data_IF_681139747392
#
_entry.id   IF_681139747392
#
_cell.length_a   1.000
_cell.length_b   1.000
_cell.length_c   1.000
_cell.angle_alpha   90.00
_cell.angle_beta   90.00
_cell.angle_gamma   90.00
#
_symmetry.space_group_name_H-M   'P 1'
#
loop_
_entity.id
_entity.type
_entity.pdbx_description
1 polymer ?
#
# COMPACT_ATOMS: atom_id res chain seq x y z
N UNK A 1 43.69 9.16 18.53
CA UNK A 1 42.64 9.56 18.94
C UNK A 1 41.40 10.14 17.93
N UNK A 2 41.60 11.18 17.02
CA UNK A 2 40.99 11.66 16.34
C UNK A 2 40.46 11.24 15.05
N UNK A 3 41.38 9.76 15.01
CA UNK A 3 40.96 9.33 13.10
C UNK A 3 39.50 8.11 13.82
N UNK A 4 40.04 7.50 15.23
CA UNK A 4 38.98 6.25 15.57
C UNK A 4 37.72 6.76 16.25
N UNK A 5 37.89 8.09 16.52
CA UNK A 5 36.34 8.86 16.76
C UNK A 5 35.78 9.33 15.50
N UNK A 6 36.45 9.60 14.51
CA UNK A 6 35.65 10.00 12.99
C UNK A 6 35.24 8.49 12.65
N UNK A 7 35.66 7.43 12.99
CA UNK A 7 35.74 6.24 11.82
C UNK A 7 33.79 5.55 13.22
N UNK A 8 34.38 5.95 14.29
CA UNK A 8 33.26 5.53 15.13
C UNK A 8 31.77 6.17 14.76
N UNK A 9 31.93 7.68 14.22
CA UNK A 9 30.88 8.64 14.40
C UNK A 9 30.29 7.80 12.89
N UNK A 10 31.44 7.76 12.01
CA UNK A 10 30.80 7.66 10.08
C UNK A 10 30.02 6.07 10.43
N UNK A 11 30.59 4.99 11.31
CA UNK A 11 29.69 3.85 11.89
C UNK A 11 28.07 3.71 12.30
N UNK A 12 28.12 4.70 12.95
CA UNK A 12 26.93 5.15 13.93
C UNK A 12 25.85 5.65 12.81
N UNK A 13 26.21 6.97 12.06
CA UNK A 13 25.65 7.47 11.00
C UNK A 13 25.01 6.84 9.59
N UNK A 14 25.91 5.22 9.55
CA UNK A 14 25.42 4.86 8.08
C UNK A 14 24.35 3.51 8.86
N UNK A 15 24.70 3.13 10.15
CA UNK A 15 24.17 2.27 11.25
C UNK A 15 22.18 3.18 11.53
N UNK A 16 22.55 4.48 11.78
CA UNK A 16 20.92 5.15 11.97
C UNK A 16 19.85 5.44 10.90
N UNK A 17 21.13 5.79 9.25
CA UNK A 17 20.45 5.60 8.05
C UNK A 17 19.94 3.88 7.24
N UNK A 18 20.36 3.30 8.13
CA UNK A 18 19.68 1.37 7.73
C UNK A 18 18.56 1.42 8.19
N UNK A 19 18.29 2.02 9.59
CA UNK A 19 17.13 1.92 10.47
C UNK A 19 16.19 2.56 9.35
N UNK A 20 16.06 3.73 9.60
CA UNK A 20 15.26 4.66 8.55
C UNK A 20 14.96 4.08 7.62
N UNK A 21 15.67 3.43 6.70
CA UNK A 21 15.32 3.18 5.40
C UNK A 21 14.81 1.84 5.40
N UNK A 22 14.65 1.22 6.48
CA UNK A 22 14.07 -0.14 6.71
C UNK A 22 12.74 0.21 7.11
N UNK A 23 12.47 1.27 7.97
CA UNK A 23 11.16 1.78 8.62
C UNK A 23 10.08 2.36 6.98
N UNK A 24 11.25 3.30 6.93
CA UNK A 24 10.47 3.81 5.65
C UNK A 24 9.79 2.46 4.40
N UNK A 25 10.51 1.60 4.22
CA UNK A 25 9.98 0.72 3.12
C UNK A 25 8.54 -0.26 3.95
N UNK A 26 8.78 -0.44 5.21
CA UNK A 26 7.69 -0.76 5.78
C UNK A 26 6.46 -0.37 5.98
N UNK A 27 6.65 1.21 6.10
CA UNK A 27 5.34 1.66 6.01
C UNK A 27 4.94 1.63 4.65
N UNK A 28 5.64 2.07 3.59
CA UNK A 28 5.04 2.23 2.01
C UNK A 28 4.32 0.59 1.90
N UNK A 29 4.89 -0.77 2.26
CA UNK A 29 4.27 -2.04 2.26
C UNK A 29 2.69 -2.07 2.53
N UNK A 30 2.40 -1.15 4.31
CA UNK A 30 1.59 -1.10 5.00
C UNK A 30 0.75 -0.42 4.46
N UNK A 31 0.75 0.82 3.49
CA UNK A 31 -0.29 1.65 3.18
C UNK A 31 -0.36 1.18 1.72
N UNK A 32 -0.05 0.31 1.18
CA UNK A 32 -0.40 -0.27 0.00
C UNK A 32 -1.10 -1.41 0.04
N UNK A 33 -1.03 -2.13 0.79
CA UNK A 33 -2.07 -3.28 1.43
C UNK A 33 -3.47 -2.74 2.04
N UNK A 34 -3.24 -1.51 2.68
CA UNK A 34 -4.43 -0.90 3.18
C UNK A 34 -4.86 -0.26 1.95
N UNK A 35 -4.54 -0.21 0.86
CA UNK A 35 -5.29 0.31 -0.48
C UNK A 35 -5.80 -0.60 -1.22
N UNK A 36 -5.19 -1.43 -1.48
CA UNK A 36 -5.47 -2.92 -2.05
C UNK A 36 -6.62 -3.54 -1.42
N UNK A 37 -6.50 -3.98 0.29
CA UNK A 37 -8.03 -4.38 0.77
C UNK A 37 -9.46 -3.49 0.77
N UNK A 38 -9.15 -2.02 0.95
CA UNK A 38 -9.84 -0.71 0.46
C UNK A 38 -10.73 -1.27 -0.88
N UNK A 39 -9.78 -1.59 -1.65
CA UNK A 39 -10.12 -1.06 -3.55
C UNK A 39 -11.04 -2.60 -3.40
N UNK A 40 -10.46 -3.72 -3.00
CA UNK A 40 -11.53 -5.12 -2.69
C UNK A 40 -12.44 -4.96 -2.06
N UNK A 41 -12.56 -4.50 -1.55
CA UNK A 41 -13.62 -4.39 -0.13
C UNK A 41 -15.25 -2.98 -1.18
N UNK A 42 -14.47 -2.64 -1.82
CA UNK A 42 -15.32 -1.91 -2.94
C UNK A 42 -15.91 -2.56 -3.86
N UNK A 43 -15.18 -3.17 -4.04
CA UNK A 43 -15.47 -4.37 -5.59
C UNK A 43 -16.34 -5.27 -5.05
N UNK A 44 -16.15 -5.83 -3.81
CA UNK A 44 -16.99 -6.98 -3.45
C UNK A 44 -18.75 -6.10 -2.83
N UNK A 45 -18.48 -5.13 -2.02
CA UNK A 45 -19.89 -4.34 -2.07
C UNK A 45 -20.47 -3.98 -3.30
N UNK A 46 -19.81 -3.94 -4.48
CA UNK A 46 -20.74 -3.58 -5.42
C UNK A 46 -21.21 -4.96 -6.14
N UNK A 47 -20.15 -5.92 -6.26
CA UNK A 47 -20.72 -7.50 -6.99
C UNK A 47 -22.24 -7.73 -5.74
N UNK A 48 -21.73 -7.79 -4.88
CA UNK A 48 -22.98 -7.97 -3.77
C UNK A 48 -24.20 -7.17 -3.93
N UNK A 49 -24.00 -6.01 -4.07
CA UNK A 49 -25.22 -4.89 -4.74
C UNK A 49 -26.02 -5.20 -5.79
N UNK A 50 -25.38 -5.61 -6.94
CA UNK A 50 -25.21 -5.34 -8.26
C UNK A 50 -25.22 -7.14 -8.49
N UNK A 51 -25.57 -8.11 -7.90
CA UNK A 51 -25.56 -9.41 -8.38
C UNK A 51 -26.76 -9.88 -9.28
N UNK A 52 -27.64 -9.03 -8.98
CA UNK A 52 -29.62 -9.52 -9.24
C UNK A 52 -29.41 -8.12 -10.28
N UNK A 53 -28.86 -7.16 -10.73
CA UNK A 53 -29.11 -6.26 -11.59
C UNK A 53 -28.53 -5.35 -12.59
N UNK A 54 -26.97 -6.16 -12.68
CA UNK A 54 -25.69 -6.14 -13.53
C UNK A 54 -26.58 -6.56 -15.18
N UNK A 55 -26.86 -5.71 -15.87
CA UNK A 55 -27.01 -5.75 -17.39
C UNK A 55 -25.45 -5.79 -18.30
N UNK A 56 -24.62 -5.24 -17.58
CA UNK A 56 -23.50 -5.30 -18.19
C UNK A 56 -22.11 -6.06 -17.49
N UNK A 57 -22.33 -7.47 -18.47
CA UNK A 57 -21.37 -8.70 -17.83
C UNK A 57 -20.24 -8.16 -18.06
N UNK A 58 -19.59 -7.13 -19.18
CA UNK A 58 -18.27 -6.94 -19.28
C UNK A 58 -17.66 -6.10 -18.23
N UNK A 59 -18.64 -5.08 -17.47
CA UNK A 59 -18.24 -4.34 -16.00
C UNK A 59 -18.42 -4.96 -15.13
N UNK A 60 -19.11 -5.81 -15.00
CA UNK A 60 -18.87 -7.21 -13.82
C UNK A 60 -17.28 -7.97 -14.33
N UNK A 61 -16.98 -8.38 -15.39
CA UNK A 61 -16.05 -9.10 -15.96
C UNK A 61 -14.57 -7.93 -15.22
N UNK A 62 -14.51 -7.02 -15.92
CA UNK A 62 -13.53 -5.84 -15.53
C UNK A 62 -13.51 -6.24 -13.95
N UNK A 63 -14.23 -5.70 -13.01
CA UNK A 63 -14.56 -5.54 -11.77
C UNK A 63 -13.77 -6.81 -10.77
N UNK A 64 -14.46 -8.66 -11.64
CA UNK A 64 -13.75 -9.48 -11.20
C UNK A 64 -11.92 -9.31 -11.59
N UNK A 65 -11.90 -8.88 -12.32
CA UNK A 65 -10.67 -8.66 -13.25
C UNK A 65 -9.49 -8.21 -11.73
N UNK A 66 -9.79 -7.22 -11.85
CA UNK A 66 -9.36 -6.14 -11.15
C UNK A 66 -8.81 -6.18 -9.35
N UNK A 67 -10.40 -7.23 -9.24
CA UNK A 67 -10.02 -7.80 -8.00
C UNK A 67 -9.42 -8.96 -7.83
N UNK A 68 -9.08 -9.90 -8.56
CA UNK A 68 -7.97 -10.83 -9.11
C UNK A 68 -6.54 -10.00 -8.48
N UNK A 69 -6.44 -9.49 -9.96
CA UNK A 69 -5.10 -8.59 -9.94
C UNK A 69 -4.89 -7.72 -8.19
N UNK A 70 -5.62 -7.55 -7.94
CA UNK A 70 -5.44 -6.50 -6.17
C UNK A 70 -4.71 -7.89 -5.20
N UNK A 71 -5.81 -8.92 -5.02
CA UNK A 71 -5.43 -9.89 -4.66
C UNK A 71 -4.20 -10.80 -4.85
N UNK A 72 -4.30 -10.75 -5.87
CA UNK A 72 -2.56 -11.27 -6.52
C UNK A 72 -1.09 -10.51 -5.77
N UNK A 73 -1.80 -9.27 -6.09
CA UNK A 73 -0.48 -8.17 -5.44
C UNK A 73 -0.61 -8.36 -4.03
N UNK A 74 -1.43 -8.26 -3.29
CA UNK A 74 -1.61 -8.33 -2.03
C UNK A 74 -1.18 -9.37 -1.57
N UNK A 75 -1.39 -10.73 -1.97
CA UNK A 75 -0.46 -12.15 -1.79
C UNK A 75 1.04 -12.08 -2.00
N UNK A 76 1.86 -11.27 -3.11
CA UNK A 76 2.94 -10.86 -3.12
C UNK A 76 3.23 -10.22 -2.13
N UNK A 77 2.74 -9.05 -1.66
CA UNK A 77 3.32 -8.22 -0.65
C UNK A 77 3.41 -9.21 0.38
N UNK A 78 2.28 -9.62 1.01
CA UNK A 78 2.46 -10.93 2.14
C UNK A 78 3.34 -11.95 1.99
N UNK A 79 3.66 -12.39 0.36
CA UNK A 79 5.21 -13.44 0.56
C UNK A 79 6.26 -12.62 1.07
N UNK A 80 6.28 -11.45 0.75
CA UNK A 80 7.67 -9.96 0.91
C UNK A 80 7.75 -10.16 2.50
N UNK A 81 6.95 -10.05 3.12
CA UNK A 81 6.81 -9.60 4.34
C UNK A 81 7.11 -10.68 4.92
N UNK A 82 6.39 -11.84 5.04
CA UNK A 82 6.88 -13.32 5.47
C UNK A 82 8.43 -13.89 5.37
N UNK A 83 8.89 -13.61 4.15
CA UNK A 83 10.54 -13.47 3.67
C UNK A 83 10.84 -12.72 4.85
N UNK A 84 10.94 -11.55 4.96
CA UNK A 84 11.67 -10.52 5.81
C UNK A 84 11.34 -10.86 6.81
N UNK A 85 9.78 -11.60 7.57
CA UNK A 85 9.92 -11.76 9.01
C UNK A 85 10.82 -12.73 8.83
N UNK A 86 11.02 -14.12 8.07
CA UNK A 86 11.82 -15.48 8.63
C UNK A 86 13.11 -14.77 8.54
N UNK A 87 13.83 -13.65 7.67
CA UNK A 87 15.30 -13.61 7.98
C UNK A 87 15.56 -12.95 9.00
N UNK A 88 14.45 -11.73 9.76
CA UNK A 88 14.56 -11.91 11.45
C UNK A 88 14.33 -12.66 12.09
N UNK A 89 13.67 -13.95 12.22
CA UNK A 89 13.54 -14.86 12.58
C UNK A 89 14.91 -16.11 12.89
N UNK A 90 15.55 -16.46 12.08
CA UNK A 90 17.04 -16.59 11.67
C UNK A 90 18.14 -16.13 12.39
N UNK A 91 18.09 -14.55 12.05
CA UNK A 91 18.94 -13.82 12.36
C UNK A 91 18.74 -13.45 14.12
N UNK A 92 17.43 -13.51 14.89
CA UNK A 92 17.13 -13.96 15.99
C UNK A 92 17.63 -15.03 16.75
N UNK A 93 17.35 -15.96 16.29
CA UNK A 93 17.36 -17.72 16.26
C UNK A 93 19.31 -17.11 16.56
N UNK A 94 20.08 -17.23 15.76
CA UNK A 94 21.54 -17.04 15.80
C UNK A 94 22.16 -16.28 16.54
N UNK A 95 21.13 -15.29 16.89
CA UNK A 95 21.78 -14.59 18.16
C UNK A 95 21.71 -15.06 19.75
N UNK A 96 20.33 -15.93 19.81
CA UNK A 96 20.07 -16.59 21.03
C UNK A 96 20.83 -17.32 21.27
N UNK A 97 21.33 -18.33 19.98
CA UNK A 97 22.14 -20.08 20.37
C UNK A 97 23.78 -18.70 20.67
N UNK A 98 23.94 -17.92 20.22
CA UNK A 98 25.59 -17.59 20.50
C UNK A 98 25.32 -17.03 22.34
N UNK A 99 24.33 -16.66 22.66
CA UNK A 99 24.28 -16.41 24.11
C UNK A 99 24.10 -17.43 24.99
N UNK A 100 23.44 -18.42 24.48
CA UNK A 100 23.20 -19.64 25.11
C UNK A 100 24.82 -20.66 24.99
N UNK A 101 25.11 -20.19 24.16
CA UNK A 101 26.95 -21.11 24.32
C UNK A 101 27.77 -20.33 24.75
N UNK A 102 27.84 -19.25 25.00
CA UNK A 102 28.48 -17.82 26.46
C UNK A 102 28.07 -18.32 27.73
N UNK A 103 26.64 -18.58 27.61
CA UNK A 103 26.30 -19.29 29.12
C UNK A 103 26.72 -20.32 29.61
N UNK A 104 26.70 -21.32 28.38
CA UNK A 104 26.98 -22.96 29.05
C UNK A 104 28.73 -22.58 29.50
N UNK A 105 29.48 -21.70 27.90
CA UNK A 105 30.61 -21.92 28.85
C UNK A 105 31.00 -20.99 30.37
N UNK A 106 30.26 -20.34 30.61
CA UNK A 106 30.40 -19.39 31.83
C UNK A 106 30.17 -20.20 32.98
N UNK A 107 28.57 -20.93 32.74
CA UNK A 107 27.95 -21.95 33.58
C UNK A 107 29.48 -23.21 34.02
N UNK A 108 30.09 -23.96 32.75
CA UNK A 108 31.13 -24.43 32.91
C UNK A 108 32.18 -23.94 33.72
N UNK A 109 32.60 -23.13 33.23
CA UNK A 109 33.91 -22.46 33.94
C UNK A 109 33.76 -21.93 35.76
N UNK A 110 32.28 -21.38 35.88
CA UNK A 110 31.62 -21.21 37.35
C UNK A 110 31.75 -22.34 37.88
N UNK A 111 31.44 -23.84 37.39
CA UNK A 111 31.43 -25.15 38.21
C UNK A 111 32.53 -25.30 38.29
N UNK A 112 33.95 -25.16 37.76
CA UNK A 112 35.14 -25.49 38.34
C UNK A 112 35.57 -24.71 39.23
N UNK A 113 35.61 -23.46 39.08
CA UNK A 113 35.72 -22.47 40.35
C UNK A 113 34.87 -22.90 41.71
N UNK A 114 33.51 -23.53 41.67
CA UNK A 114 32.90 -24.03 42.71
C UNK A 114 33.11 -25.59 43.33
N UNK A 115 33.82 -26.00 42.76
CA UNK A 115 34.23 -27.27 42.51
C UNK A 115 35.54 -27.06 43.46
N UNK A 116 36.12 -26.54 43.01
CA UNK A 116 37.36 -25.79 43.95
C UNK A 116 37.68 -25.03 44.96
N UNK A 117 36.71 -24.19 45.27
CA UNK A 117 36.59 -23.81 46.65
C UNK A 117 35.63 -24.82 47.71
N UNK A 118 35.02 -25.61 47.04
CA UNK A 118 34.41 -27.28 47.43
C UNK A 118 35.41 -27.69 48.37
N UNK A 119 36.23 -28.27 47.46
CA UNK A 119 37.42 -29.32 47.51
C UNK A 119 38.12 -28.83 48.64
N UNK A 120 37.97 -27.32 49.17
CA UNK A 120 39.38 -26.71 50.12
C UNK A 120 38.12 -25.63 51.34
N UNK A 121 37.28 -26.35 51.43
CA UNK A 121 35.63 -25.52 52.03
C UNK A 121 36.27 -25.00 53.62
N UNK A 122 37.61 -26.11 54.05
CA UNK A 122 37.32 -26.26 55.67
C UNK A 122 38.23 -25.20 56.16
N UNK A 123 37.65 -23.92 56.83
CA UNK A 123 38.34 -22.67 57.23
C UNK A 123 39.40 -22.99 57.76
N UNK A 124 39.53 -24.32 58.66
CA UNK A 124 41.17 -24.67 59.14
C UNK A 124 42.13 -24.64 57.84
N UNK A 125 41.93 -25.74 57.18
CA UNK A 125 42.47 -25.75 55.69
C UNK A 125 42.93 -24.00 55.26
N UNK A 126 42.08 -23.47 54.94
CA UNK A 126 42.48 -21.82 54.71
C UNK A 126 43.61 -21.14 55.42
N UNK A 127 43.12 -21.26 56.92
CA UNK A 127 44.06 -20.49 58.13
C UNK A 127 45.37 -20.86 58.14
N UNK A 128 45.17 -22.46 57.68
CA UNK A 128 46.57 -23.55 58.06
C UNK A 128 47.46 -22.96 56.60
N UNK A 129 47.03 -22.75 55.53
CA UNK A 129 47.15 -22.68 54.29
C UNK A 129 47.96 -21.14 54.60
N UNK A 130 47.76 -19.82 54.80
CA UNK A 130 47.97 -19.00 55.52
C UNK A 130 49.13 -18.72 56.47
N UNK A 131 49.07 -19.76 57.17
CA UNK A 131 49.94 -19.71 58.30
C UNK A 131 51.13 -20.16 58.16
N UNK A 132 51.07 -21.35 56.89
CA UNK A 132 52.23 -22.28 56.75
C UNK A 132 53.11 -21.72 55.67
N UNK A 133 53.17 -19.68 55.60
CA UNK A 133 53.74 -19.69 55.11
C UNK A 133 54.99 -19.52 55.56
N UNK A 134 56.63 -19.21 54.62
CA UNK A 134 57.72 -18.90 55.13
C UNK A 134 58.27 -17.70 55.56
N UNK A 135 57.37 -16.44 54.89
CA UNK A 135 57.32 -14.85 55.79
C UNK A 135 55.85 -14.27 55.59
N UNK A 136 56.04 -13.56 56.03
CA UNK A 136 54.77 -12.07 55.87
C UNK A 136 54.23 -11.98 54.27
N UNK A 137 55.34 -11.61 53.76
CA UNK A 137 54.98 -11.56 52.26
C UNK A 137 54.26 -12.37 51.38
N UNK A 138 54.61 -13.96 51.80
CA UNK A 138 54.06 -15.06 50.92
C UNK A 138 52.45 -15.56 52.02
N UNK A 139 52.72 -15.02 53.04
CA UNK A 139 51.10 -15.06 53.82
C UNK A 139 50.20 -13.79 53.01
N UNK A 140 50.88 -12.97 53.18
CA UNK A 140 49.55 -11.57 52.22
C UNK A 140 49.70 -12.00 50.84
N UNK A 141 50.19 -12.75 50.28
CA UNK A 141 50.23 -13.40 48.62
C UNK A 141 48.80 -14.32 48.99
N UNK A 142 48.75 -14.98 49.81
CA UNK A 142 48.03 -15.97 49.63
C UNK A 142 46.52 -15.42 50.39
N UNK A 143 46.69 -14.58 50.84
CA UNK A 143 45.59 -14.05 51.68
C UNK A 143 44.60 -13.30 50.56
N UNK A 144 45.42 -12.77 49.72
CA UNK A 144 44.93 -12.12 48.59
C UNK A 144 44.48 -12.98 47.55
N UNK A 145 44.83 -14.21 47.25
CA UNK A 145 44.67 -15.21 45.97
C UNK A 145 43.52 -15.70 46.42
N UNK A 146 43.15 -15.75 47.98
CA UNK A 146 41.77 -16.46 48.42
C UNK A 146 40.62 -15.20 48.38
N UNK A 147 40.98 -14.09 48.48
CA UNK A 147 40.33 -12.84 48.57
C UNK A 147 39.85 -13.02 47.01
N UNK A 148 40.99 -12.54 46.03
CA UNK A 148 40.63 -12.97 44.63
C UNK A 148 39.40 -13.72 43.69
N UNK A 149 39.75 -14.87 44.76
CA UNK A 149 38.93 -15.93 44.04
C UNK A 149 37.70 -16.01 44.40
N UNK A 150 37.50 -15.80 45.77
CA UNK A 150 36.20 -14.91 46.19
C UNK A 150 35.14 -14.17 45.42
N UNK A 151 35.72 -12.98 44.83
CA UNK A 151 35.81 -11.86 44.44
C UNK A 151 35.23 -12.17 43.00
N UNK A 152 36.25 -13.36 42.19
CA UNK A 152 35.81 -13.96 40.89
C UNK A 152 34.61 -15.06 40.47
N UNK A 153 34.53 -15.52 41.59
CA UNK A 153 33.28 -16.29 42.20
C UNK A 153 32.02 -15.55 41.68
N UNK A 154 31.86 -14.78 42.50
CA UNK A 154 30.88 -13.59 43.20
C UNK A 154 30.68 -12.99 41.36
N UNK A 155 31.68 -12.62 41.02
CA UNK A 155 31.68 -11.68 39.17
C UNK A 155 31.10 -12.52 38.28
N UNK A 156 31.66 -13.97 38.27
CA UNK A 156 31.09 -15.09 37.49
C UNK A 156 29.78 -15.32 37.51
N UNK A 157 29.25 -15.15 38.81
CA UNK A 157 27.83 -15.62 39.11
C UNK A 157 26.74 -14.44 38.60
N UNK A 158 27.70 -13.50 39.10
CA UNK A 158 26.83 -12.41 38.46
C UNK A 158 26.47 -12.20 36.64
N UNK A 159 27.33 -12.46 36.49
CA UNK A 159 27.48 -12.76 34.71
C UNK A 159 26.50 -13.60 34.75
N UNK A 160 26.76 -14.92 34.72
CA UNK A 160 25.60 -15.99 34.25
C UNK A 160 24.13 -15.31 34.54
N UNK A 161 24.35 -15.04 35.55
CA UNK A 161 22.51 -14.24 35.77
C UNK A 161 22.00 -13.61 35.26
N UNK A 162 22.90 -12.50 34.46
CA UNK A 162 22.80 -11.38 33.50
C UNK A 162 22.75 -11.83 32.31
N UNK A 163 23.53 -12.97 31.74
CA UNK A 163 23.48 -13.91 30.51
C UNK A 163 22.16 -14.28 30.28
N UNK A 164 21.61 -15.31 31.44
CA UNK A 164 20.36 -15.79 31.14
C UNK A 164 19.24 -14.67 31.01
N UNK A 165 19.27 -13.97 32.23
CA UNK A 165 17.85 -12.69 31.78
C UNK A 165 18.29 -12.25 29.88
N UNK A 166 19.56 -12.10 29.66
CA UNK A 166 19.55 -11.73 27.99
C UNK A 166 19.28 -13.03 26.88
N UNK A 167 19.61 -13.82 27.36
CA UNK A 167 19.04 -14.93 27.27
C UNK A 167 17.49 -15.04 26.83
N UNK A 168 16.95 -14.91 28.00
CA UNK A 168 15.48 -15.17 28.44
C UNK A 168 14.62 -13.95 27.21
N UNK A 169 15.27 -13.03 27.75
CA UNK A 169 14.72 -11.45 26.45
C UNK A 169 15.16 -12.15 25.11
N UNK A 170 15.88 -12.60 24.45
CA UNK A 170 16.02 -12.62 23.47
C UNK A 170 14.83 -13.81 22.95
N UNK A 171 14.58 -14.81 23.78
CA UNK A 171 13.92 -16.33 23.16
C UNK A 171 12.55 -15.49 23.60
N UNK A 172 11.83 -14.76 24.20
CA UNK A 172 10.71 -13.85 24.68
C UNK A 172 10.26 -12.85 23.12
N UNK A 173 11.41 -12.25 22.62
CA UNK A 173 11.05 -11.78 21.43
C UNK A 173 11.40 -12.21 20.04
N UNK A 174 12.36 -13.83 20.21
CA UNK A 174 11.25 -14.80 19.20
C UNK A 174 10.24 -15.41 19.38
N UNK A 175 9.74 -15.67 19.99
CA UNK A 175 8.45 -16.06 20.08
C UNK A 175 7.45 -15.13 19.64
N UNK A 176 7.62 -14.06 20.14
CA UNK A 176 6.91 -12.95 19.53
C UNK A 176 6.90 -12.74 17.92
N UNK A 177 7.97 -12.72 17.48
CA UNK A 177 8.34 -13.32 16.14
C UNK A 177 7.67 -14.08 15.19
N UNK A 178 7.96 -15.37 15.95
CA UNK A 178 7.58 -16.71 15.20
C UNK A 178 6.05 -16.78 15.68
N UNK A 179 5.15 -15.75 16.94
CA UNK A 179 3.87 -15.87 16.11
C UNK A 179 3.10 -14.78 15.76
N UNK A 180 3.88 -14.02 15.52
CA UNK A 180 3.91 -12.81 14.38
C UNK A 180 3.62 -13.26 12.53
N UNK A 181 4.39 -14.46 12.16
CA UNK A 181 4.58 -14.93 10.80
C UNK A 181 3.89 -16.30 10.62
N UNK A 182 3.64 -16.89 11.88
CA UNK A 182 2.24 -17.45 12.06
C UNK A 182 0.66 -16.96 11.73
N UNK A 183 0.53 -15.92 12.29
CA UNK A 183 -0.83 -15.34 11.65
C UNK A 183 -0.52 -14.52 10.54
N UNK A 184 0.34 -14.25 9.99
CA UNK A 184 0.54 -13.83 8.92
C UNK A 184 0.61 -14.85 7.27
N UNK A 185 1.36 -16.09 7.89
CA UNK A 185 0.50 -17.21 7.22
C UNK A 185 -0.55 -17.92 7.19
N UNK A 186 -1.43 -17.88 8.12
CA UNK A 186 -2.72 -17.56 7.99
C UNK A 186 -3.60 -16.86 7.23
N UNK A 187 -3.40 -15.54 7.41
CA UNK A 187 -3.47 -14.50 6.57
C UNK A 187 -3.35 -14.87 4.77
N UNK A 188 -2.28 -14.97 4.96
CA UNK A 188 -1.84 -15.45 3.50
C UNK A 188 -2.54 -16.57 2.82
N UNK A 189 -2.51 -17.47 3.70
CA UNK A 189 -3.27 -18.39 2.96
C UNK A 189 -4.70 -18.28 3.12
N UNK A 190 -5.39 -17.74 3.34
CA UNK A 190 -6.55 -17.10 3.35
C UNK A 190 -6.82 -16.53 2.41
N UNK A 191 -6.52 -15.64 2.07
CA UNK A 191 -6.16 -14.72 0.40
C UNK A 191 -5.69 -15.84 -0.69
N UNK A 192 -5.08 -16.61 -0.58
CA UNK A 192 -4.97 -17.42 -1.67
C UNK A 192 -6.50 -18.39 -1.73
N UNK A 193 -6.63 -18.45 -0.70
CA UNK A 193 -8.14 -19.43 -0.93
C UNK A 193 -9.13 -18.96 -2.14
N UNK A 194 -9.13 -17.78 -1.51
CA UNK A 194 -10.20 -16.27 -2.02
C UNK A 194 -9.76 -16.26 -3.37
N UNK A 195 -8.37 -16.01 -3.43
CA UNK A 195 -8.12 -15.70 -5.54
C UNK A 195 -8.27 -16.55 -6.22
N UNK A 196 -7.94 -17.99 -5.45
CA UNK A 196 -8.81 -19.18 -6.15
C UNK A 196 -10.04 -19.01 -6.43
N UNK A 197 -10.97 -18.98 -5.59
CA UNK A 197 -12.74 -19.04 -5.93
C UNK A 197 -12.55 -17.61 -6.94
N UNK A 198 -12.00 -16.39 -6.70
CA UNK A 198 -12.39 -15.40 -7.76
C UNK A 198 -11.83 -15.81 -9.13
N UNK A 199 -10.70 -16.43 -9.17
CA UNK A 199 -10.37 -16.90 -10.40
C UNK A 199 -11.29 -17.87 -11.55
N UNK A 200 -11.89 -18.90 -10.46
CA UNK A 200 -12.56 -19.48 -11.39
C UNK A 200 -13.97 -18.60 -11.39
N UNK A 201 -14.03 -17.60 -10.72
CA UNK A 201 -15.89 -16.73 -11.04
C UNK A 201 -15.53 -16.09 -12.33
N UNK A 202 -14.33 -15.59 -12.42
CA UNK A 202 -13.59 -14.60 -13.64
C UNK A 202 -13.58 -15.75 -14.92
N UNK A 203 -13.03 -16.63 -14.64
CA UNK A 203 -13.49 -18.37 -15.84
C UNK A 203 -15.00 -18.39 -16.59
N UNK A 204 -15.84 -18.53 -15.50
CA UNK A 204 -17.32 -18.64 -15.46
C UNK A 204 -17.43 -18.12 -16.22
N UNK A 205 -17.19 -16.74 -15.68
CA UNK A 205 -18.08 -15.09 -16.42
C UNK A 205 -17.75 -15.25 -17.82
N UNK A 206 -16.28 -15.55 -18.04
CA UNK A 206 -15.55 -15.50 -19.64
C UNK A 206 -16.33 -16.63 -20.64
N UNK A 207 -16.59 -17.73 -20.09
CA UNK A 207 -16.81 -18.95 -20.63
C UNK A 207 -18.72 -18.52 -21.15
N UNK A 208 -19.12 -17.96 -19.92
CA UNK A 208 -20.80 -17.10 -20.02
C UNK A 208 -20.75 -16.41 -21.14
N UNK A 209 -19.61 -15.18 -21.73
CA UNK A 209 -19.77 -13.90 -22.44
C UNK A 209 -19.70 -15.05 -24.06
N UNK A 210 -18.71 -15.93 -24.07
CA UNK A 210 -18.18 -16.69 -25.12
C UNK A 210 -19.50 -17.67 -25.76
N UNK A 211 -20.16 -18.11 -24.56
CA UNK A 211 -21.45 -18.78 -25.10
C UNK A 211 -22.60 -17.96 -25.79
N UNK A 212 -22.37 -16.28 -25.11
CA UNK A 212 -23.78 -15.86 -25.65
C UNK A 212 -22.87 -14.20 -26.69
N UNK A 213 -21.90 -15.24 -27.30
CA UNK A 213 -21.35 -14.12 -28.42
C UNK A 213 -22.10 -13.38 -29.13
N UNK A 214 -22.95 -13.47 -29.97
CA UNK A 214 -24.01 -13.36 -30.74
C UNK A 214 -24.98 -12.06 -29.77
N UNK A 215 -25.10 -12.25 -28.92
CA UNK A 215 -26.17 -10.91 -27.96
C UNK A 215 -24.84 -10.20 -27.70
N UNK A 216 -24.18 -10.24 -27.41
CA UNK A 216 -22.67 -9.45 -27.12
C UNK A 216 -21.92 -8.66 -27.94
N UNK A 217 -22.28 -9.06 -28.79
CA UNK A 217 -21.68 -8.33 -30.06
C UNK A 217 -22.75 -7.20 -30.37
N UNK A 218 -23.70 -7.63 -30.39
CA UNK A 218 -25.14 -6.36 -30.54
C UNK A 218 -24.83 -5.31 -29.27
N UNK A 219 -25.03 -5.67 -27.94
CA UNK A 219 -24.32 -4.97 -27.03
C UNK A 219 -23.09 -3.86 -26.94
N UNK A 220 -22.03 -4.91 -27.58
CA UNK A 220 -20.81 -3.87 -28.00
C UNK A 220 -21.66 -2.94 -28.74
N UNK A 221 -21.74 -3.27 -29.91
CA UNK A 221 -21.81 -2.17 -31.50
C UNK A 221 -23.15 -1.05 -30.52
N UNK A 222 -24.13 -1.12 -29.67
CA UNK A 222 -24.87 -0.22 -29.22
C UNK A 222 -23.96 0.18 -28.20
N UNK A 223 -22.78 -0.11 -27.22
CA UNK A 223 -22.39 1.14 -26.50
C UNK A 223 -20.76 1.61 -27.41
N UNK A 224 -20.63 1.19 -28.41
CA UNK A 224 -19.32 1.69 -29.30
C UNK A 224 -20.23 2.82 -29.57
N UNK A 225 -21.61 3.24 -30.23
CA UNK A 225 -22.45 4.10 -31.03
C UNK A 225 -22.75 5.49 -29.46
N UNK A 226 -23.27 4.38 -28.18
CA UNK A 226 -22.91 5.60 -27.28
C UNK A 226 -21.36 6.64 -26.48
N UNK A 227 -20.16 5.59 -26.79
CA UNK A 227 -19.55 6.22 -27.23
C UNK A 227 -18.90 7.43 -27.58
N UNK A 228 -18.97 7.37 -28.99
CA UNK A 228 -18.86 7.58 -30.09
C UNK A 228 -19.88 8.98 -30.07
N UNK A 229 -20.70 9.21 -29.66
CA UNK A 229 -21.91 9.70 -29.44
C UNK A 229 -20.97 11.34 -28.34
N UNK A 230 -20.76 10.50 -27.26
CA UNK A 230 -20.24 11.06 -26.02
C UNK A 230 -18.97 11.82 -26.34
N UNK A 231 -18.07 10.98 -27.09
CA UNK A 231 -16.64 11.63 -27.35
C UNK A 231 -17.25 13.15 -28.53
N UNK A 232 -18.10 13.28 -29.22
CA UNK A 232 -18.71 13.69 -30.37
C UNK A 232 -19.01 15.05 -29.65
N UNK A 233 -19.74 14.73 -28.80
CA UNK A 233 -20.89 15.82 -27.68
C UNK A 233 -19.49 16.42 -27.25
N UNK A 234 -18.84 16.23 -26.03
CA UNK A 234 -17.85 16.46 -25.58
C UNK A 234 -16.66 17.09 -26.28
N UNK A 235 -16.08 16.85 -27.44
CA UNK A 235 -15.61 17.43 -28.61
C UNK A 235 -16.36 18.96 -29.10
N UNK A 236 -17.67 19.26 -29.09
CA UNK A 236 -18.35 19.85 -29.72
C UNK A 236 -18.55 20.82 -28.72
N UNK A 237 -18.62 20.62 -27.06
CA UNK A 237 -18.67 21.49 -26.26
C UNK A 237 -17.34 22.16 -26.04
N UNK A 238 -16.18 21.37 -26.05
CA UNK A 238 -14.88 21.93 -25.78
C UNK A 238 -14.58 22.75 -26.54
N UNK A 239 -14.86 22.57 -28.27
CA UNK A 239 -14.85 23.41 -29.14
C UNK A 239 -15.48 24.64 -29.59
N UNK A 240 -16.90 24.79 -28.87
CA UNK A 240 -17.64 26.04 -28.73
C UNK A 240 -17.50 26.80 -27.46
N UNK A 241 -16.75 26.10 -26.38
CA UNK A 241 -15.84 27.03 -25.67
C UNK A 241 -14.70 27.80 -25.62
N UNK A 242 -13.81 26.67 -26.33
CA UNK A 242 -12.23 27.54 -27.30
C UNK A 242 -12.34 28.93 -28.20
N UNK A 243 -14.00 28.18 -29.34
CA UNK A 243 -14.10 29.31 -29.95
C UNK A 243 -14.95 30.20 -29.61
N UNK A 244 -15.41 30.48 -28.47
CA UNK A 244 -16.77 31.30 -27.72
C UNK A 244 -17.82 31.75 -28.37
N UNK A 245 -18.11 30.71 -29.24
CA UNK A 245 -19.39 30.24 -30.15
C UNK A 245 -20.73 29.51 -29.08
N UNK A 246 -20.74 30.04 -27.78
CA UNK A 246 -22.02 29.53 -26.97
C UNK A 246 -22.55 30.13 -26.61
N UNK A 247 -23.83 30.57 -27.29
CA UNK A 247 -25.50 31.45 -26.71
C UNK A 247 -25.04 32.59 -26.44
N UNK A 248 -26.21 33.14 -26.66
CA UNK A 248 -26.56 34.64 -26.63
C UNK A 248 -25.87 35.61 -25.15
N UNK A 249 -25.08 35.07 -24.19
CA UNK A 249 -24.60 35.77 -23.13
C UNK A 249 -23.25 35.54 -22.61
N UNK A 250 -22.18 35.10 -23.41
CA UNK A 250 -20.64 34.33 -22.68
C UNK A 250 -19.88 35.27 -23.72
N UNK A 251 -19.80 36.90 -23.54
CA UNK A 251 -18.64 37.96 -24.22
C UNK A 251 -17.56 36.87 -23.90
N UNK A 252 -16.34 36.86 -25.10
CA UNK A 252 -15.39 36.25 -25.21
C UNK A 252 -14.82 36.78 -23.73
N UNK A 253 -14.36 35.96 -22.15
CA UNK A 253 -13.80 36.30 -21.55
C UNK A 253 -12.53 35.63 -21.75
N UNK A 254 -11.13 36.18 -22.12
CA UNK A 254 -9.61 35.30 -22.28
C UNK A 254 -9.42 34.42 -21.02
N UNK A 255 -8.83 33.31 -22.24
CA UNK A 255 -8.19 32.17 -20.95
C UNK A 255 -7.68 32.73 -20.58
N UNK A 256 -8.02 32.19 -19.23
CA UNK A 256 -7.29 32.58 -17.37
C UNK A 256 -5.53 32.25 -17.89
N UNK A 257 -4.65 32.88 -18.35
CA UNK A 257 -3.57 32.56 -18.24
C UNK A 257 -2.74 31.49 -17.35
N UNK A 258 -2.96 32.37 -16.08
CA UNK A 258 -2.55 32.05 -14.94
C UNK A 258 -3.20 30.67 -14.57
N UNK A 259 -4.58 30.38 -14.68
CA UNK A 259 -5.22 29.08 -13.96
C UNK A 259 -4.55 27.99 -15.42
N UNK A 260 -4.19 28.09 -16.69
CA UNK A 260 -3.69 27.40 -16.99
C UNK A 260 -2.45 27.14 -16.81
N UNK A 261 -1.63 27.98 -16.57
CA UNK A 261 -0.18 27.26 -15.86
C UNK A 261 -0.16 26.66 -14.76
N UNK A 262 -1.16 26.96 -14.00
CA UNK A 262 -0.98 26.60 -13.08
C UNK A 262 -1.17 25.14 -12.71
N UNK A 263 -2.71 24.15 -13.72
CA UNK A 263 -3.61 22.98 -13.95
C UNK A 263 -2.23 22.39 -14.58
N UNK A 264 -1.65 22.55 -15.54
CA UNK A 264 -0.07 22.27 -16.33
C UNK A 264 1.00 21.99 -15.29
N UNK A 265 1.48 23.13 -13.95
CA UNK A 265 2.51 22.73 -13.28
C UNK A 265 1.92 21.67 -12.29
N UNK A 266 0.75 20.89 -12.07
CA UNK A 266 -0.22 20.19 -10.89
C UNK A 266 -0.21 18.37 -11.93
N UNK A 267 0.71 18.29 -13.27
CA UNK A 267 0.90 16.84 -13.71
C UNK A 267 1.95 16.23 -12.31
N UNK A 268 0.46 15.24 -12.62
CA UNK A 268 1.33 13.98 -11.40
C UNK A 268 0.92 14.08 -10.16
N UNK A 269 -0.43 15.43 -9.51
CA UNK A 269 -0.31 15.99 -8.11
C UNK A 269 -1.42 16.50 -8.09
N UNK A 270 -2.87 16.41 -8.83
CA UNK A 270 -4.20 16.66 -8.77
C UNK A 270 -4.69 15.41 -7.98
N UNK A 271 -5.71 15.87 -7.27
CA UNK A 271 -6.31 15.11 -6.23
C UNK A 271 -6.71 13.85 -6.94
N UNK A 272 -7.28 12.87 -6.47
CA UNK A 272 -8.36 11.81 -7.36
C UNK A 272 -9.91 11.96 -7.42
N UNK A 273 -10.61 12.67 -8.33
CA UNK A 273 -11.94 12.74 -7.80
C UNK A 273 -13.22 11.89 -7.50
N UNK A 274 -12.73 11.20 -6.19
CA UNK A 274 -13.15 10.18 -5.88
C UNK A 274 -12.26 9.10 -5.76
N UNK A 275 -12.60 7.78 -4.42
CA UNK A 275 -11.46 7.10 -4.15
C UNK A 275 -12.17 5.71 -4.47
N UNK A 276 -11.61 5.22 -5.16
CA UNK A 276 -11.54 3.56 -5.70
C UNK A 276 -10.88 3.13 -7.12
N UNK A 277 -11.22 1.91 -6.83
CA UNK A 277 -10.22 1.11 -7.93
C UNK A 277 -10.54 1.58 -9.66
N UNK A 278 -9.92 2.12 -10.51
CA UNK A 278 -9.79 1.97 -11.82
C UNK A 278 -9.86 0.84 -12.43
N UNK A 279 -11.14 1.03 -13.23
CA UNK A 279 -11.39 -0.70 -13.78
C UNK A 279 -11.55 -0.37 -15.03
N UNK A 280 -11.40 0.28 -15.74
CA UNK A 280 -11.24 0.92 -17.42
C UNK A 280 -10.06 1.90 -17.68
N UNK A 281 -8.94 2.11 -18.69
CA UNK A 281 -8.16 2.80 -18.74
C UNK A 281 -8.27 3.58 -19.98
N UNK A 282 -7.53 4.81 -20.18
CA UNK A 282 -7.08 5.58 -21.11
C UNK A 282 -6.61 4.67 -22.09
N UNK A 283 -7.16 5.14 -23.39
CA UNK A 283 -6.39 4.62 -24.46
C UNK A 283 -7.46 3.33 -25.62
N UNK A 284 -6.61 2.90 -26.27
CA UNK A 284 -6.76 1.95 -26.87
C UNK A 284 -7.31 0.93 -26.52
N UNK A 285 -8.19 -0.21 -26.32
CA UNK A 285 -7.89 -1.56 -26.16
C UNK A 285 -9.01 -2.74 -26.28
N UNK A 286 -8.28 -4.16 -26.57
CA UNK A 286 -8.62 -4.93 -26.88
C UNK A 286 -9.81 -5.57 -25.82
N UNK A 287 -10.91 -5.94 -26.34
CA UNK A 287 -11.97 -7.01 -25.87
C UNK A 287 -11.24 -8.45 -25.05
N UNK A 288 -11.14 -8.56 -23.69
CA UNK A 288 -10.49 -9.10 -22.78
C UNK A 288 -10.99 -10.71 -22.71
N UNK A 289 -11.90 -10.97 -23.26
CA UNK A 289 -12.37 -12.61 -23.94
C UNK A 289 -12.20 -12.12 -25.15
N UNK A 290 -12.51 -11.65 -26.35
CA UNK A 290 -12.57 -11.50 -27.67
C UNK A 290 -11.39 -11.13 -28.01
N UNK A 291 -10.09 -11.30 -27.77
CA UNK A 291 -9.19 -10.97 -28.25
C UNK A 291 -8.46 -9.51 -29.66
N UNK A 292 -9.19 -10.19 -31.02
CA UNK A 292 -9.81 -9.84 -32.28
C UNK A 292 -10.65 -8.41 -31.78
N UNK A 293 -11.14 -8.41 -30.95
CA UNK A 293 -12.33 -7.16 -31.05
C UNK A 293 -11.67 -6.21 -30.47
N UNK A 294 -11.35 -5.20 -31.08
CA UNK A 294 -11.05 -3.43 -30.44
C UNK A 294 -12.05 -2.60 -30.42
N UNK A 295 -11.84 -2.63 -28.82
CA UNK A 295 -12.91 -1.73 -28.17
C UNK A 295 -12.92 0.00 -28.71
N UNK A 296 -13.86 1.30 -28.21
CA UNK A 296 -13.80 1.76 -28.72
C UNK A 296 -12.73 2.80 -28.09
N UNK A 297 -11.88 3.73 -28.65
CA UNK A 297 -10.99 4.48 -27.98
C UNK A 297 -11.56 5.15 -26.43
N UNK A 298 -10.84 5.05 -25.46
CA UNK A 298 -11.32 5.32 -23.77
C UNK A 298 -10.87 6.35 -23.93
N UNK A 299 -11.34 8.20 -23.92
CA UNK A 299 -10.27 9.45 -23.53
C UNK A 299 -10.50 9.90 -21.81
N UNK A 300 -11.15 8.79 -21.06
CA UNK A 300 -10.83 8.99 -19.98
C UNK A 300 -10.52 7.50 -19.26
N UNK A 301 -10.73 7.38 -18.00
CA UNK A 301 -10.89 6.52 -16.92
C UNK A 301 -12.45 6.52 -16.21
N UNK A 302 -12.55 5.01 -16.09
CA UNK A 302 -13.56 4.73 -15.12
C UNK A 302 -13.21 4.02 -13.72
N UNK A 303 -13.86 4.50 -12.90
CA UNK A 303 -13.44 4.42 -11.14
C UNK A 303 -14.56 3.72 -10.79
N UNK A 304 -14.59 2.48 -10.06
CA UNK A 304 -15.27 2.10 -9.20
C UNK A 304 -15.77 2.55 -7.82
N UNK A 305 -17.17 2.71 -7.26
CA UNK A 305 -17.12 3.73 -6.23
C UNK A 305 -18.52 3.04 -5.56
N UNK A 306 -18.36 3.29 -4.72
CA UNK A 306 -19.96 3.26 -3.36
C UNK A 306 -20.78 3.93 -3.81
N UNK A 307 -22.19 3.32 -3.67
CA UNK A 307 -23.54 3.80 -4.40
C UNK A 307 -23.45 5.25 -3.65
N UNK A 308 -23.78 6.46 -4.10
CA UNK A 308 -23.68 7.64 -3.81
C UNK A 308 -22.59 8.54 -3.17
N UNK A 309 -21.35 8.13 -3.80
CA UNK A 309 -20.03 8.79 -3.51
C UNK A 309 -20.23 9.81 -4.26
N UNK A 310 -19.33 10.90 -2.95
CA UNK A 310 -19.18 12.42 -3.27
C UNK A 310 -18.39 12.38 -4.57
N UNK A 311 -18.35 13.20 -6.00
CA UNK A 311 -17.49 13.49 -6.73
C UNK A 311 -16.97 15.09 -6.65
N UNK A 312 -15.41 14.77 -6.28
CA UNK A 312 -14.94 16.42 -5.99
C UNK A 312 -14.07 16.76 -7.25
N UNK A 313 -13.84 18.06 -7.57
CA UNK A 313 -13.25 18.68 -8.45
C UNK A 313 -11.95 18.54 -8.41
N UNK A 314 -11.13 17.62 -9.48
CA UNK A 314 -9.68 17.68 -9.10
C UNK A 314 -9.22 19.04 -9.33
N UNK A 315 -9.27 20.14 -9.70
CA UNK A 315 -8.49 21.49 -9.51
C UNK A 315 -9.70 23.20 -9.36
N UNK A 316 -9.17 24.15 -9.21
CA UNK A 316 -10.06 25.54 -9.42
C UNK A 316 -10.36 25.52 -10.54
N UNK A 317 -11.79 26.12 -10.70
CA UNK A 317 -12.18 26.25 -12.19
C UNK A 317 -13.61 26.91 -12.32
N UNK A 318 -14.04 27.08 -13.34
CA UNK A 318 -15.30 27.34 -13.78
C UNK A 318 -15.99 26.11 -14.13
N UNK A 319 -17.27 26.10 -14.03
CA UNK A 319 -18.59 24.89 -14.47
C UNK A 319 -18.97 25.63 -15.73
N UNK A 320 -18.65 25.28 -16.85
CA UNK A 320 -19.10 25.39 -18.35
C UNK A 320 -20.35 24.75 -18.47
N UNK A 321 -20.43 23.55 -18.50
CA UNK A 321 -21.82 22.69 -19.01
C UNK A 321 -22.22 21.59 -18.01
N UNK A 322 -23.70 21.31 -17.91
CA UNK A 322 -24.05 20.32 -17.34
C UNK A 322 -24.67 19.66 -18.31
N UNK A 323 -24.43 18.20 -18.69
CA UNK A 323 -25.48 17.25 -19.83
C UNK A 323 -25.26 16.36 -19.59
N UNK A 324 -27.16 15.74 -19.55
CA UNK A 324 -27.33 14.60 -19.76
C UNK A 324 -27.37 13.92 -20.98
N UNK A 325 -26.81 12.56 -20.91
CA UNK A 325 -26.50 11.98 -21.99
C UNK A 325 -26.99 10.44 -21.79
N UNK A 326 -27.29 9.78 -22.97
CA UNK A 326 -27.64 7.99 -22.46
C UNK A 326 -26.31 7.60 -22.27
N UNK A 327 -26.82 6.20 -21.57
CA UNK A 327 -25.46 5.68 -20.95
C UNK A 327 -24.51 6.41 -19.62
N UNK A 328 -24.40 7.40 -20.20
CA UNK A 328 -23.64 8.69 -19.15
C UNK A 328 -24.12 9.78 -17.75
N UNK A 329 -25.86 9.28 -18.51
CA UNK A 329 -26.67 10.19 -17.31
C UNK A 329 -26.02 11.73 -17.25
N UNK A 330 -25.75 12.32 -15.96
CA UNK A 330 -25.05 13.62 -15.72
C UNK A 330 -23.99 14.01 -16.16
N UNK A 331 -23.60 14.76 -17.02
CA UNK A 331 -22.06 15.10 -17.06
C UNK A 331 -21.75 16.50 -16.68
N UNK A 332 -20.17 17.16 -15.61
CA UNK A 332 -20.33 17.49 -15.47
C UNK A 332 -18.82 18.22 -16.14
N UNK A 333 -18.83 19.49 -16.67
CA UNK A 333 -17.63 20.00 -17.67
C UNK A 333 -16.77 21.62 -16.97
N UNK A 334 -15.68 21.47 -16.57
CA UNK A 334 -15.33 22.51 -15.92
C UNK A 334 -14.35 22.58 -16.25
N UNK A 335 -13.64 23.72 -16.89
CA UNK A 335 -12.63 24.91 -17.38
C UNK A 335 -11.44 25.09 -16.77
N UNK A 336 -10.22 24.79 -16.59
CA UNK A 336 -9.06 25.19 -15.80
C UNK A 336 -8.18 26.24 -16.88
N UNK A 337 -8.68 27.38 -17.55
CA UNK A 337 -7.79 28.02 -18.90
C UNK A 337 -7.81 27.37 -19.82
N UNK A 338 -6.57 26.34 -20.47
CA UNK A 338 -7.22 26.03 -22.00
C UNK A 338 -7.30 24.59 -21.41
N UNK A 339 -7.53 23.90 -20.43
CA UNK A 339 -7.41 22.60 -19.77
C UNK A 339 -9.23 22.02 -19.05
N UNK A 340 -9.42 20.74 -19.66
CA UNK A 340 -10.98 20.99 -18.89
C UNK A 340 -11.21 19.29 -18.38
N UNK A 341 -11.97 19.38 -17.43
CA UNK A 341 -12.46 18.06 -16.68
C UNK A 341 -13.43 18.17 -17.03
N UNK A 342 -13.77 16.95 -17.17
CA UNK A 342 -14.97 16.10 -17.48
C UNK A 342 -15.91 14.89 -16.05
N UNK A 343 -16.52 14.73 -15.98
CA UNK A 343 -17.00 14.18 -14.96
C UNK A 343 -18.28 13.85 -15.07
N UNK A 344 -18.60 12.27 -15.84
CA UNK A 344 -19.82 11.39 -16.05
C UNK A 344 -20.37 10.31 -15.12
N UNK A 345 -21.68 10.10 -15.44
CA UNK A 345 -22.63 9.50 -14.53
C UNK A 345 -22.52 9.44 -13.05
N UNK A 346 -22.88 10.85 -13.05
CA UNK A 346 -23.40 11.52 -12.18
C UNK A 346 -24.93 11.36 -11.70
N UNK A 347 -25.72 11.17 -10.18
CA UNK A 347 -26.55 11.04 -10.69
C UNK A 347 -27.17 12.81 -9.48
N UNK A 348 -26.46 13.08 -9.36
CA UNK A 348 -26.64 14.67 -8.82
C UNK A 348 -26.05 15.43 -9.09
N UNK A 349 -26.07 16.50 -9.34
CA UNK A 349 -25.25 18.03 -9.20
C UNK A 349 -25.42 18.94 -8.53
N UNK A 350 -24.06 19.12 -7.64
CA UNK A 350 -24.37 20.28 -6.49
C UNK A 350 -23.81 21.78 -7.03
N UNK A 351 -23.51 21.74 -8.33
CA UNK A 351 -23.13 22.82 -9.41
C UNK A 351 -24.14 22.98 -10.37
N UNK A 352 -24.05 24.76 -10.73
CA UNK A 352 -24.36 24.82 -12.14
C UNK A 352 -23.78 25.64 -12.97
N UNK A 353 -24.22 25.74 -13.97
CA UNK A 353 -23.12 26.15 -15.25
C UNK A 353 -23.22 27.91 -14.56
N UNK A 354 -21.63 28.17 -14.60
CA UNK A 354 -20.69 29.54 -14.47
C UNK A 354 -20.18 29.70 -12.99
N UNK A 355 -20.86 28.84 -12.38
CA UNK A 355 -20.38 28.46 -10.95
C UNK A 355 -18.77 28.09 -10.84
N UNK A 356 -17.85 29.34 -10.08
CA UNK A 356 -16.73 28.61 -9.87
C UNK A 356 -16.61 27.48 -8.78
N UNK A 357 -15.64 27.04 -8.75
CA UNK A 357 -15.25 25.30 -7.89
C UNK A 357 -14.12 25.48 -7.62
N UNK A 358 -13.80 25.09 -6.43
CA UNK A 358 -12.17 24.51 -5.74
C UNK A 358 -12.33 23.25 -5.78
N UNK A 359 -10.82 22.82 -5.82
CA UNK A 359 -10.28 21.96 -5.34
C UNK A 359 -10.26 21.09 -4.54
N UNK A 360 -11.28 20.11 -4.78
CA UNK A 360 -11.51 19.39 -3.44
C UNK A 360 -13.32 19.41 -3.32
N UNK A 361 -13.87 20.44 -4.21
CA UNK A 361 -15.06 20.97 -3.71
C UNK A 361 -15.86 19.93 -4.61
N UNK A 362 -17.31 19.18 -3.61
CA UNK A 362 -17.72 18.36 -4.51
C UNK A 362 -18.73 19.06 -5.52
N UNK A 363 -18.99 18.36 -6.77
CA UNK A 363 -19.64 18.77 -8.36
C UNK A 363 -20.75 17.71 -7.92
N UNK A 364 -20.86 17.10 -7.16
CA UNK A 364 -22.01 16.01 -7.43
C UNK A 364 -21.87 14.62 -6.59
N UNK A 365 -22.73 13.66 -7.12
CA UNK A 365 -23.07 12.07 -6.35
C UNK A 365 -22.98 11.19 -7.48
N UNK A 366 -21.87 10.29 -7.62
CA UNK A 366 -22.17 9.26 -8.41
C UNK A 366 -23.77 8.79 -8.70
N UNK A 367 -24.21 8.07 -10.02
CA UNK A 367 -24.95 7.39 -10.07
C UNK A 367 -24.92 5.88 -10.52
N UNK A 368 -26.06 5.45 -9.97
CA UNK A 368 -26.04 3.52 -10.34
C UNK A 368 -26.80 3.02 -11.69
N UNK A 369 -26.39 3.21 -12.66
CA UNK A 369 -26.50 2.86 -13.74
C UNK A 369 -26.05 1.35 -14.22
N UNK A 370 -26.91 0.57 -14.57
CA UNK A 370 -27.31 -0.82 -15.10
C UNK A 370 -26.57 -1.76 -13.95
N UNK A 371 -26.75 -1.63 -12.72
CA UNK A 371 -25.84 -1.78 -11.74
C UNK A 371 -24.55 -1.46 -11.22
N UNK A 372 -24.52 -0.72 -11.80
CA UNK A 372 -23.08 0.04 -11.65
C UNK A 372 -22.73 1.08 -11.01
N UNK A 373 -21.99 1.31 -9.87
CA UNK A 373 -21.80 2.99 -9.52
C UNK A 373 -20.18 3.04 -10.04
N UNK A 374 -20.13 3.88 -11.20
CA UNK A 374 -19.06 3.63 -11.87
C UNK A 374 -18.96 5.65 -12.13
N UNK A 375 -18.18 6.44 -12.18
CA UNK A 375 -17.40 7.60 -12.30
C UNK A 375 -16.81 7.73 -13.50
N UNK A 376 -16.72 7.86 -15.06
CA UNK A 376 -16.18 8.25 -16.48
C UNK A 376 -15.88 9.82 -15.97
N UNK A 377 -14.09 9.75 -16.21
CA UNK A 377 -13.48 10.79 -15.73
C UNK A 377 -12.38 10.92 -16.85
N UNK A 378 -12.43 12.44 -17.84
CA UNK A 378 -11.48 12.52 -18.43
C UNK A 378 -10.65 13.86 -18.22
N UNK A 379 -9.24 14.70 -18.64
CA UNK A 379 -9.25 15.21 -18.94
C UNK A 379 -8.81 15.71 -20.30
N UNK A 380 -8.90 16.79 -20.79
CA UNK A 380 -8.61 17.44 -22.10
C UNK A 380 -7.28 18.39 -22.09
N UNK A 381 -6.90 18.89 -23.05
CA UNK A 381 -5.81 20.28 -23.40
C UNK A 381 -6.43 20.94 -24.51
N UNK A 382 -7.42 21.69 -24.53
CA UNK A 382 -8.40 22.17 -25.82
C UNK A 382 -8.91 20.65 -26.22
N UNK A 383 -8.76 20.70 -27.49
CA UNK A 383 -9.99 19.44 -28.27
C UNK A 383 -8.94 18.07 -28.25
N UNK A 384 -7.44 17.69 -27.58
CA UNK A 384 -7.13 16.05 -27.35
C UNK A 384 -7.39 15.87 -25.72
N UNK A 385 -7.72 14.63 -25.65
CA UNK A 385 -7.78 14.39 -24.71
C UNK A 385 -6.51 13.78 -23.87
N UNK A 386 -6.27 14.13 -22.64
CA UNK A 386 -5.26 13.36 -22.46
C UNK A 386 -5.24 12.30 -21.13
N UNK A 387 -4.60 11.09 -20.79
CA UNK A 387 -4.24 10.53 -20.05
C UNK A 387 -3.96 10.86 -18.53
N UNK A 388 -5.74 10.56 -17.77
CA UNK A 388 -5.61 11.10 -16.22
C UNK A 388 -4.81 10.68 -15.28
N UNK A 389 -4.58 9.29 -15.51
CA UNK A 389 -3.63 8.54 -14.72
C UNK A 389 -2.24 9.02 -14.39
N UNK A 390 -1.43 10.21 -15.30
CA UNK A 390 -0.52 10.62 -15.46
C UNK A 390 -0.54 12.01 -14.46
N UNK A 391 -1.88 12.39 -14.41
CA UNK A 391 -2.06 13.73 -13.89
C UNK A 391 -2.31 13.64 -12.07
N UNK A 392 -3.08 12.92 -12.32
CA UNK A 392 -3.32 12.32 -10.43
C UNK A 392 -2.79 11.91 -9.53
N UNK A 393 -3.08 12.02 -8.48
CA UNK A 393 -2.14 11.38 -6.69
C UNK A 393 -2.16 10.80 -5.84
#
# INVERSE_FOLDING_TARGET
>A
MKRLVISILTLAMTVLCAYDAAGQDTRVQESRKARLEREIAVIDKQLKDNAAKSSDAMATLNLVRKKVADRKELVAESDKEIATLNSRIRAKQQSADKVQERLDTLTLYYEKLVRNAYRNRDSKVWYMYILASENIGQAFRRANYLRNLSTEMNRQGEKIIDTKAELQRQMDSLNVLKAEAEVLRAKRTSEVNALQKEEAQSATLVKNLQRNRSRYQKDLAAKKRQVDALNREIARIIAAAVSGKGGKAAAKKPVDIKLDAEFAKNKGKLPWPAEGPVTDHFGQHYHPVFKSVKLPFNNGITISLSKGEPIKAVFDGVVKQIVVMPGYNKCVLIQHGNWFSFYCKLGSTSVKPGDKVKTGQVIGMVDTIDGMNLLHFQIWKGTSPQNPELWLR
#
